data_IF_097617214297
#
_entry.id   IF_097617214297
#
_cell.length_a   1.000
_cell.length_b   1.000
_cell.length_c   1.000
_cell.angle_alpha   90.00
_cell.angle_beta   90.00
_cell.angle_gamma   90.00
#
_symmetry.space_group_name_H-M   'P 1'
#
loop_
_entity.id
_entity.type
_entity.pdbx_description
1 polymer ?
#
# COMPACT_ATOMS: atom_id res chain seq x y z
N UNK A 1 1.04 14.93 9.48
CA UNK A 1 0.21 15.11 8.75
C UNK A 1 -0.78 14.54 8.40
N UNK A 2 -2.23 14.76 8.02
CA UNK A 2 -3.05 13.64 7.39
C UNK A 2 -3.29 13.79 6.25
N UNK A 3 -3.01 12.89 5.16
CA UNK A 3 -2.77 12.94 3.93
C UNK A 3 -3.90 12.35 2.66
N UNK A 4 -4.22 12.16 1.79
CA UNK A 4 -5.17 10.80 0.96
C UNK A 4 -4.73 10.21 0.33
N UNK A 5 -4.33 8.36 -0.16
CA UNK A 5 -3.98 7.90 -1.06
C UNK A 5 -4.88 7.01 -2.01
N UNK A 6 -4.25 6.93 -3.28
CA UNK A 6 -5.45 5.93 -3.91
C UNK A 6 -4.45 5.09 -4.88
N UNK A 7 -4.36 4.38 -5.14
CA UNK A 7 -4.09 2.58 -6.22
C UNK A 7 -4.82 2.03 -6.43
N UNK A 8 -4.55 1.27 -7.53
CA UNK A 8 -5.27 0.01 -7.80
C UNK A 8 -3.96 -0.92 -7.19
N UNK A 9 -5.05 -2.65 -6.79
CA UNK A 9 -4.73 -3.94 -6.76
C UNK A 9 -4.11 -4.40 -7.26
N UNK A 10 -5.16 -4.65 -9.00
CA UNK A 10 -4.68 -5.30 -10.28
C UNK A 10 -6.36 -4.95 -10.23
N UNK A 11 -6.95 -5.64 -9.67
CA UNK A 11 -8.86 -5.75 -10.04
C UNK A 11 -9.29 -4.38 -9.83
N UNK A 12 -8.93 -4.05 -8.49
CA UNK A 12 -10.00 -3.16 -7.38
C UNK A 12 -8.86 -1.99 -7.23
N UNK A 13 -9.75 -1.23 -7.31
CA UNK A 13 -9.15 0.21 -6.99
C UNK A 13 -9.10 -0.16 -5.25
N UNK A 14 -8.01 1.51 -4.92
CA UNK A 14 -8.01 1.24 -3.33
C UNK A 14 -7.70 2.40 -2.66
N UNK A 15 -8.08 3.20 -1.68
CA UNK A 15 -7.30 4.48 -1.34
C UNK A 15 -8.07 4.50 0.31
N UNK A 16 -7.61 5.30 0.48
CA UNK A 16 -7.24 5.74 2.23
C UNK A 16 -7.19 7.43 3.02
N UNK A 17 -7.04 7.11 4.06
CA UNK A 17 -6.26 8.06 4.52
C UNK A 17 -4.81 7.88 5.03
N UNK A 18 -3.90 8.44 4.83
CA UNK A 18 -2.47 8.46 5.58
C UNK A 18 -1.86 9.34 6.59
N UNK A 19 -1.19 8.60 7.54
CA UNK A 19 -0.58 10.05 8.38
C UNK A 19 0.86 10.11 7.85
N UNK A 20 1.29 10.48 7.49
CA UNK A 20 2.70 11.21 7.49
C UNK A 20 3.60 12.12 8.43
N UNK A 21 4.48 11.32 8.89
CA UNK A 21 5.55 12.25 9.82
C UNK A 21 7.30 11.89 9.37
N UNK A 22 8.02 12.21 10.19
CA UNK A 22 9.16 12.33 9.82
C UNK A 22 10.39 11.14 9.47
N UNK A 23 9.49 10.07 10.51
CA UNK A 23 10.34 8.59 9.81
C UNK A 23 9.09 7.61 9.71
N UNK A 24 7.56 8.00 9.66
CA UNK A 24 6.87 6.85 10.00
C UNK A 24 6.11 7.18 8.88
N UNK A 25 5.15 6.61 8.34
CA UNK A 25 4.43 6.25 7.52
C UNK A 25 3.03 5.44 7.55
N UNK A 26 2.01 5.53 7.95
CA UNK A 26 0.78 4.73 8.52
C UNK A 26 -0.48 4.83 7.54
N UNK A 27 -0.57 3.96 6.89
CA UNK A 27 -1.81 3.73 5.71
C UNK A 27 -3.50 3.49 7.12
N UNK A 28 -4.47 4.46 6.84
CA UNK A 28 -6.07 4.43 7.83
C UNK A 28 -6.56 3.28 7.05
N UNK A 29 -7.70 2.92 7.55
CA UNK A 29 -8.45 1.93 6.93
C UNK A 29 -8.50 1.79 5.60
N UNK A 30 -8.44 0.85 4.93
CA UNK A 30 -8.37 0.96 3.29
C UNK A 30 -9.85 0.73 2.81
N UNK A 31 -10.05 1.29 1.64
CA UNK A 31 -11.34 1.19 0.98
C UNK A 31 -10.95 0.49 -0.21
N UNK A 32 -11.43 -0.18 -1.21
CA UNK A 32 -11.54 -1.01 -1.80
C UNK A 32 -12.59 -1.19 -2.58
N UNK A 33 -12.60 -1.17 -4.27
CA UNK A 33 -13.84 -1.81 -4.76
C UNK A 33 -14.02 -3.05 -4.78
N UNK A 34 -15.20 -3.75 -5.01
CA UNK A 34 -15.83 -5.19 -4.83
C UNK A 34 -15.85 -5.80 -6.39
N UNK A 35 -15.21 -5.31 -7.33
CA UNK A 35 -15.62 -5.82 -8.19
C UNK A 35 -15.07 -7.49 -8.69
N UNK A 36 -15.90 -7.67 -9.16
CA UNK A 36 -16.03 -9.40 -9.89
C UNK A 36 -14.87 -9.55 -10.76
N UNK A 37 -13.77 -9.54 -10.72
CA UNK A 37 -12.74 -9.90 -11.67
C UNK A 37 -12.58 -11.67 -12.04
N UNK A 38 -12.68 -11.65 -13.11
CA UNK A 38 -12.52 -13.05 -13.94
C UNK A 38 -11.10 -13.85 -13.74
N UNK A 39 -10.08 -13.01 -13.94
CA UNK A 39 -8.86 -13.43 -14.06
C UNK A 39 -7.81 -13.32 -12.52
N UNK A 40 -7.14 -14.44 -12.14
CA UNK A 40 -6.54 -14.63 -11.33
C UNK A 40 -7.13 -14.51 -9.81
N UNK A 41 -6.54 -15.41 -9.49
CA UNK A 41 -7.22 -15.42 -7.31
C UNK A 41 -6.86 -14.25 -6.84
N UNK A 42 -7.87 -13.69 -5.95
CA UNK A 42 -7.82 -12.45 -5.40
C UNK A 42 -7.36 -12.55 -3.94
N UNK A 43 -5.95 -13.85 -3.78
CA UNK A 43 -5.09 -14.00 -2.82
C UNK A 43 -4.40 -12.78 -3.31
N UNK A 44 -3.62 -12.41 -4.45
CA UNK A 44 -2.50 -11.57 -4.53
C UNK A 44 -3.16 -10.24 -4.03
N UNK A 45 -4.40 -9.73 -4.58
CA UNK A 45 -4.98 -8.31 -4.30
C UNK A 45 -5.08 -8.02 -2.68
N UNK A 46 -5.62 -9.10 -1.83
CA UNK A 46 -6.11 -9.59 -0.65
C UNK A 46 -4.04 -9.36 0.08
N UNK A 47 -3.36 -10.04 -0.01
CA UNK A 47 -1.94 -9.98 0.02
C UNK A 47 -1.78 -7.77 -0.11
N UNK A 48 -1.78 -7.85 -1.34
CA UNK A 48 -0.99 -6.73 -1.45
C UNK A 48 -2.03 -5.62 -0.40
N UNK A 49 -3.48 -5.59 -0.06
CA UNK A 49 -4.22 -4.48 0.18
C UNK A 49 -3.84 -4.79 2.11
N UNK A 50 -3.21 -5.96 2.51
CA UNK A 50 -2.79 -6.68 3.87
C UNK A 50 -1.62 -5.95 4.02
N UNK A 51 -0.41 -5.90 3.50
CA UNK A 51 0.56 -5.21 2.98
C UNK A 51 0.19 -3.92 3.50
N UNK A 52 -0.41 -3.00 2.66
CA UNK A 52 -0.75 -1.46 2.95
C UNK A 52 -1.22 -1.30 4.21
N UNK A 53 -2.20 -2.14 4.97
CA UNK A 53 -2.59 -1.64 5.90
C UNK A 53 -1.44 -2.10 7.35
N UNK A 54 -0.36 -2.36 6.67
CA UNK A 54 0.57 -3.40 7.66
C UNK A 54 1.56 -2.34 7.78
N UNK A 55 1.63 -1.70 6.54
CA UNK A 55 2.55 -0.38 6.23
C UNK A 55 2.41 0.64 7.73
N UNK A 56 4.08 0.84 8.33
CA UNK A 56 4.36 1.76 9.30
C UNK A 56 5.33 2.57 8.78
N UNK A 57 6.24 1.97 7.81
CA UNK A 57 7.45 3.28 7.64
C UNK A 57 7.46 3.00 6.20
N UNK A 58 8.21 3.98 5.51
CA UNK A 58 8.39 4.08 4.14
C UNK A 58 9.91 4.09 3.89
N UNK A 59 10.80 3.94 2.92
CA UNK A 59 12.22 4.61 2.40
C UNK A 59 12.16 4.21 1.25
N UNK A 60 13.01 5.31 0.57
CA UNK A 60 13.48 5.21 -0.53
C UNK A 60 15.16 4.37 -1.03
N UNK A 61 14.74 3.34 -1.53
CA UNK A 61 16.05 2.88 -1.99
C UNK A 61 16.61 2.87 -3.37
N UNK A 62 17.39 3.90 -3.53
CA UNK A 62 17.38 4.54 -5.33
C UNK A 62 16.25 5.18 -5.53
N UNK A 63 15.89 4.66 -6.81
CA UNK A 63 14.50 5.04 -7.46
C UNK A 63 12.96 3.86 -6.78
N UNK A 64 13.36 3.22 -6.12
CA UNK A 64 12.38 2.28 -5.29
C UNK A 64 11.85 2.41 -3.79
N UNK A 65 10.35 3.06 -4.07
CA UNK A 65 9.59 2.98 -2.45
C UNK A 65 9.74 1.75 -2.34
N UNK A 66 10.07 1.87 -1.00
CA UNK A 66 9.51 0.18 -0.27
C UNK A 66 8.78 0.81 1.27
N UNK A 67 7.84 0.07 1.30
CA UNK A 67 6.79 -0.29 2.61
C UNK A 67 7.54 -0.99 3.49
N UNK A 68 7.64 -1.12 4.70
CA UNK A 68 8.06 -1.49 6.00
C UNK A 68 7.02 -1.42 6.86
N UNK A 69 6.57 -2.67 7.85
CA UNK A 69 5.92 -2.78 8.70
C UNK A 69 6.90 -2.20 9.97
N UNK A 70 6.17 -2.42 11.36
CA UNK A 70 6.76 -1.65 12.74
C UNK A 70 8.27 -2.40 13.30
N UNK A 71 8.51 -3.30 12.52
CA UNK A 71 9.75 -3.97 12.93
C UNK A 71 10.83 -3.70 12.11
N UNK A 72 10.77 -3.01 10.62
CA UNK A 72 11.54 -2.48 9.64
C UNK A 72 11.54 -3.55 8.47
N UNK A 73 10.45 -4.68 8.96
CA UNK A 73 10.40 -5.99 7.58
C UNK A 73 9.92 -5.33 6.29
N UNK A 74 10.25 -5.77 5.22
CA UNK A 74 10.10 -5.00 3.62
C UNK A 74 8.81 -5.47 3.35
N UNK A 75 7.86 -5.22 3.14
CA UNK A 75 6.09 -5.61 2.53
C UNK A 75 5.71 -5.38 1.50
N UNK A 76 6.03 -4.32 0.62
CA UNK A 76 6.26 -4.19 -0.46
C UNK A 76 7.11 -3.18 -1.24
N UNK A 77 7.45 -2.84 -2.83
CA UNK A 77 8.70 -2.29 -3.11
C UNK A 77 7.78 -1.76 -4.66
N UNK A 78 8.08 -0.45 -4.70
CA UNK A 78 7.42 0.21 -6.09
C UNK A 78 8.47 0.83 -6.66
N UNK A 79 8.16 0.69 -7.93
CA UNK A 79 9.24 1.62 -8.59
C UNK A 79 8.53 2.87 -9.13
N UNK A 80 9.00 3.57 -9.39
CA UNK A 80 8.51 5.28 -10.05
C UNK A 80 7.48 4.63 -11.14
N UNK A 81 6.42 5.83 -10.88
CA UNK A 81 5.20 5.87 -12.02
C UNK A 81 5.88 6.19 -13.06
N UNK A 82 5.71 5.80 -14.18
CA UNK A 82 5.91 6.66 -15.13
C UNK A 82 4.90 7.70 -15.70
#
# INVERSE_FOLDING_TARGET
MSQRFSGTGGCNACGGESVVGLDSLRLGPLAATGKACVTLPGAQEDMFFRALELTRKARLEGEQLVFLDASGKPLLRFLPGK
#
